data_IF_961971184583
#
_entry.id   IF_961971184583
#
_cell.length_a   1.000
_cell.length_b   1.000
_cell.length_c   1.000
_cell.angle_alpha   90.00
_cell.angle_beta   90.00
_cell.angle_gamma   90.00
#
_symmetry.space_group_name_H-M   'P 1'
#
loop_
_entity.id
_entity.type
_entity.pdbx_description
1 polymer ?
#
# COMPACT_ATOMS: atom_id res chain seq x y z
N UNK A 1 -13.76 0.71 9.23
CA UNK A 1 -14.22 -0.31 8.14
C UNK A 1 -12.83 -0.03 7.37
N UNK A 2 -12.36 -0.71 6.70
CA UNK A 2 -11.02 -0.47 5.58
C UNK A 2 -11.60 -0.48 3.98
N UNK A 3 -11.66 0.47 3.09
CA UNK A 3 -11.77 0.05 1.64
C UNK A 3 -10.77 -0.20 0.52
N UNK A 4 -10.51 -1.03 0.58
CA UNK A 4 -9.48 -0.85 -0.35
C UNK A 4 -9.73 -1.32 -1.84
N UNK A 5 -9.27 -0.86 -2.96
CA UNK A 5 -9.28 -0.47 -3.95
C UNK A 5 -8.13 -1.09 -5.01
N UNK A 6 -7.95 -1.56 -5.82
CA UNK A 6 -7.08 -2.54 -6.41
C UNK A 6 -7.53 -2.45 -7.70
N UNK A 7 -6.57 -1.26 -8.91
CA UNK A 7 -6.85 -1.72 -10.77
C UNK A 7 -6.41 -3.10 -11.27
N UNK A 8 -6.05 -3.79 -10.54
CA UNK A 8 -5.29 -4.95 -11.15
C UNK A 8 -5.84 -6.61 -10.95
N UNK A 9 -6.04 -6.87 -9.54
CA UNK A 9 -6.67 -7.90 -9.14
C UNK A 9 -6.73 -8.42 -7.97
N UNK A 10 -7.66 -8.63 -7.19
CA UNK A 10 -8.19 -9.11 -5.65
C UNK A 10 -7.27 -9.55 -5.35
N UNK A 11 -6.99 -9.06 -3.65
CA UNK A 11 -6.62 -9.61 -2.68
C UNK A 11 -4.95 -9.12 -2.25
N UNK A 12 -4.42 -8.75 -1.75
CA UNK A 12 -3.48 -7.77 -1.39
C UNK A 12 -2.33 -8.91 -0.71
N UNK A 13 -2.57 -10.23 -0.23
CA UNK A 13 -1.98 -11.24 0.32
C UNK A 13 -1.41 -12.09 -0.71
N UNK A 14 -1.79 -11.74 -2.00
CA UNK A 14 -0.93 -12.54 -3.41
C UNK A 14 -1.14 -12.32 -4.53
N UNK A 15 -0.90 -11.40 -4.84
CA UNK A 15 -0.89 -10.40 -6.26
C UNK A 15 0.42 -9.89 -6.72
N UNK A 16 1.28 -9.46 -6.02
CA UNK A 16 2.20 -8.81 -6.62
C UNK A 16 3.68 -9.06 -5.77
N UNK A 17 4.52 -10.06 -6.53
CA UNK A 17 5.70 -10.39 -6.06
C UNK A 17 6.27 -8.87 -5.54
N UNK A 18 6.54 -8.05 -4.74
CA UNK A 18 6.77 -7.09 -3.72
C UNK A 18 8.38 -7.77 -3.12
N UNK A 19 9.41 -6.54 -3.01
CA UNK A 19 10.51 -6.69 -3.27
C UNK A 19 10.46 -6.94 -1.50
N UNK A 20 11.18 -8.26 -0.92
CA UNK A 20 11.06 -8.71 0.34
C UNK A 20 11.96 -7.14 1.52
N UNK A 21 12.42 -6.50 0.78
CA UNK A 21 13.22 -5.08 1.69
C UNK A 21 12.34 -4.01 2.13
N UNK A 22 11.52 -3.99 1.39
CA UNK A 22 9.93 -2.90 1.27
C UNK A 22 9.07 -3.63 2.11
N UNK A 23 9.03 -4.76 2.22
CA UNK A 23 7.71 -5.48 2.99
C UNK A 23 8.26 -5.94 4.34
N UNK A 24 9.61 -5.77 4.85
CA UNK A 24 10.85 -6.08 6.06
C UNK A 24 9.85 -4.83 7.32
N UNK A 25 9.96 -5.47 8.41
CA UNK A 25 9.75 -4.33 9.61
C UNK A 25 10.82 -3.32 9.28
N UNK A 26 10.49 -2.15 9.41
CA UNK A 26 10.90 -0.49 9.29
C UNK A 26 11.07 -0.36 8.05
N UNK A 27 10.38 -1.44 6.95
CA UNK A 27 10.20 -0.50 5.20
C UNK A 27 9.57 -0.09 5.36
N UNK A 28 8.87 1.24 4.30
CA UNK A 28 7.75 2.28 3.62
C UNK A 28 6.62 1.35 3.69
N UNK A 29 6.59 -0.17 3.01
CA UNK A 29 5.37 -0.41 3.43
C UNK A 29 4.59 -1.17 4.34
N UNK A 30 5.55 -1.51 5.33
CA UNK A 30 5.58 -1.98 6.75
C UNK A 30 4.84 -0.78 7.63
N UNK A 31 5.26 0.15 7.47
CA UNK A 31 5.29 1.36 8.29
C UNK A 31 3.92 2.10 8.05
N UNK A 32 3.27 2.00 6.67
CA UNK A 32 1.65 2.20 6.61
C UNK A 32 1.28 1.15 6.62
N UNK A 33 1.17 0.33 6.67
CA UNK A 33 0.58 -0.76 7.10
C UNK A 33 0.09 -0.82 9.33
N UNK A 34 1.54 -0.51 9.63
CA UNK A 34 1.23 -0.34 11.00
C UNK A 34 0.59 1.20 11.12
N UNK A 35 0.31 2.38 10.39
CA UNK A 35 -0.45 3.32 10.62
C UNK A 35 -1.85 2.64 10.63
N UNK A 36 -2.36 2.12 9.75
CA UNK A 36 -3.66 1.77 9.48
C UNK A 36 -4.13 1.43 10.28
N UNK A 37 -3.44 -0.45 10.43
CA UNK A 37 -3.88 -1.22 11.85
C UNK A 37 -3.72 -0.24 13.31
N UNK A 38 -2.95 0.99 13.53
CA UNK A 38 -2.80 1.81 14.36
C UNK A 38 -4.54 2.00 14.45
N UNK A 39 -4.79 3.17 13.27
CA UNK A 39 -5.87 3.73 13.45
C UNK A 39 -6.89 3.25 12.97
N UNK A 40 -7.22 1.97 12.90
CA UNK A 40 -8.30 0.83 12.52
C UNK A 40 -8.76 0.16 14.01
N UNK A 41 -7.60 0.10 15.05
CA UNK A 41 -7.57 -0.33 16.56
C UNK A 41 -8.36 0.68 17.41
N UNK A 42 -8.38 1.84 16.83
CA UNK A 42 -8.62 3.11 18.25
C UNK A 42 -10.12 2.97 18.31
N UNK A 43 -10.86 3.04 19.12
CA UNK A 43 -12.19 3.35 19.99
C UNK A 43 -12.92 4.60 19.71
N UNK A 44 -13.53 5.19 19.23
CA UNK A 44 -14.29 4.52 17.77
C UNK A 44 -13.32 3.93 16.86
N UNK A 45 -13.43 3.08 15.63
CA UNK A 45 -12.18 2.71 14.90
C UNK A 45 -12.37 3.80 13.68
N UNK A 46 -11.67 4.45 12.88
CA UNK A 46 -11.00 5.49 12.29
C UNK A 46 -11.47 4.47 10.96
N UNK A 47 -11.74 5.01 10.21
CA UNK A 47 -11.97 4.99 8.55
C UNK A 47 -10.91 5.36 7.91
N UNK A 48 -10.57 3.70 7.21
CA UNK A 48 -9.30 3.69 6.04
C UNK A 48 -9.95 4.01 4.65
N UNK A 49 -9.36 4.15 3.93
CA UNK A 49 -9.37 4.68 2.87
C UNK A 49 -8.46 4.01 1.80
N UNK A 50 -7.98 2.73 0.79
CA UNK A 50 -6.66 2.42 0.38
C UNK A 50 -7.08 2.51 -1.47
N UNK A 51 -6.20 2.82 -2.23
CA UNK A 51 -5.85 3.16 -3.45
C UNK A 51 -4.35 2.11 -4.03
N UNK A 52 -4.25 1.31 -4.59
CA UNK A 52 -2.53 0.59 -4.92
C UNK A 52 -3.11 0.76 -6.27
N UNK A 53 -2.22 1.03 -7.00
CA UNK A 53 -1.46 1.04 -8.08
C UNK A 53 -0.26 0.56 -8.97
N UNK A 54 -0.43 -0.56 -9.68
CA UNK A 54 1.28 -0.94 -9.95
C UNK A 54 1.68 -0.60 -10.91
N UNK A 55 2.90 0.24 -10.98
CA UNK A 55 3.36 0.86 -12.51
C UNK A 55 4.57 -0.07 -12.87
N UNK A 56 4.60 -0.35 -14.33
CA UNK A 56 4.86 -1.09 -15.32
C UNK A 56 5.79 -0.05 -16.12
N UNK A 57 6.87 -0.59 -16.43
CA UNK A 57 7.60 -0.17 -17.92
C UNK A 57 7.70 -1.59 -18.33
N UNK A 58 7.50 -0.94 -19.93
CA UNK A 58 7.45 -2.11 -20.69
C UNK A 58 6.55 -3.42 -20.42
N UNK A 59 6.97 -4.85 -20.52
CA UNK A 59 6.06 -6.34 -20.97
C UNK A 59 6.18 -6.98 -19.52
N UNK A 60 7.40 -6.54 -18.62
CA UNK A 60 7.23 -7.14 -17.23
C UNK A 60 6.09 -7.66 -16.55
N UNK A 61 6.08 -8.79 -15.64
CA UNK A 61 4.65 -9.20 -15.23
C UNK A 61 5.10 -8.68 -13.49
N UNK A 62 6.25 -8.34 -13.55
CA UNK A 62 6.62 -7.47 -12.22
C UNK A 62 6.29 -6.01 -12.60
N UNK A 63 5.73 -5.13 -11.43
CA UNK A 63 5.92 -3.96 -11.30
C UNK A 63 6.87 -3.15 -10.85
N UNK A 64 7.41 -2.28 -11.80
CA UNK A 64 8.13 -1.05 -11.00
C UNK A 64 8.42 -0.49 -9.69
N UNK A 65 7.24 0.01 -9.70
CA UNK A 65 6.41 0.67 -8.47
C UNK A 65 5.33 0.76 -8.03
N UNK A 66 4.93 0.80 -7.06
CA UNK A 66 3.19 1.14 -6.54
C UNK A 66 3.42 2.45 -6.78
N UNK A 67 2.15 3.08 -6.82
CA UNK A 67 1.81 4.34 -6.38
C UNK A 67 0.31 3.58 -5.15
N UNK A 68 0.82 4.56 -4.04
CA UNK A 68 -0.44 3.87 -2.68
C UNK A 68 -1.11 5.58 -2.51
N UNK A 69 -1.97 5.70 -2.67
CA UNK A 69 -3.28 6.86 -2.16
C UNK A 69 -3.54 6.29 -0.94
N UNK A 70 -3.62 6.82 0.09
CA UNK A 70 -4.73 6.96 1.09
C UNK A 70 -5.39 8.05 2.27
N UNK A 71 -6.13 7.65 2.76
CA UNK A 71 -6.86 8.31 3.36
C UNK A 71 -7.34 7.83 4.64
N UNK A 72 -6.65 8.31 5.67
CA UNK A 72 -7.42 8.21 7.29
C UNK A 72 -8.29 9.00 7.75
N UNK A 73 -9.63 8.79 7.90
CA UNK A 73 -10.95 9.75 8.71
C UNK A 73 -11.03 11.04 7.97
N UNK A 74 -11.59 10.82 6.47
CA UNK A 74 -11.78 12.07 5.75
C UNK A 74 -11.05 13.23 5.29
N UNK A 75 -9.52 12.92 6.40
CA UNK A 75 -8.14 14.02 5.89
C UNK A 75 -7.56 14.17 4.35
N UNK A 76 -7.06 14.92 4.31
CA UNK A 76 -6.20 15.00 2.69
C UNK A 76 -5.62 13.75 2.56
N UNK A 77 -6.05 12.57 1.55
CA UNK A 77 -5.31 11.67 0.92
C UNK A 77 -3.36 11.64 1.02
N UNK A 78 -2.95 10.92 1.53
CA UNK A 78 -1.31 10.81 1.45
C UNK A 78 -1.25 10.01 -0.04
N UNK A 79 0.00 10.23 -0.64
CA UNK A 79 0.15 9.74 -1.99
C UNK A 79 1.74 9.63 -1.63
N UNK A 80 2.50 8.14 -1.89
CA UNK A 80 3.30 7.50 -1.90
C UNK A 80 3.78 6.30 -3.39
N UNK A 81 4.94 6.78 -3.58
CA UNK A 81 5.41 5.45 -4.88
C UNK A 81 6.20 4.92 -4.18
N UNK A 82 6.42 3.99 -4.14
CA UNK A 82 7.58 2.42 -3.73
C UNK A 82 8.05 2.40 -5.15
N UNK A 83 9.30 1.93 -5.24
CA UNK A 83 9.88 1.50 -6.05
C UNK A 83 10.47 -0.04 -5.54
N UNK A 84 9.47 -1.21 -6.41
CA UNK A 84 9.83 -2.41 -6.28
C UNK A 84 11.70 -3.14 -6.81
N UNK A 85 12.35 -2.46 -5.31
CA UNK A 85 13.85 -2.91 -6.03
C UNK A 85 14.27 -2.90 -4.58
N UNK A 86 15.91 -3.18 -4.41
CA UNK A 86 16.68 -2.62 -3.46
C UNK A 86 16.61 -1.65 -2.35
N UNK A 87 16.32 -1.40 -1.10
CA UNK A 87 16.32 -0.40 -0.96
C UNK A 87 14.83 0.86 -1.08
N UNK A 88 14.09 0.40 -1.81
CA UNK A 88 13.19 0.98 -2.10
C UNK A 88 13.02 2.19 -3.57
#
# INVERSE_FOLDING_TARGET
>A
MIGTRFNGSGDFDNVVAMNREINRRGGTWYNMEEEWARALKEVPPRKVTVDIRPVYSGKSLRPDSFKVIYEIEGKVPEVKTILNQIGG
#
